data_IF_389817660572
#
_entry.id   IF_389817660572
#
_cell.length_a   1.000
_cell.length_b   1.000
_cell.length_c   1.000
_cell.angle_alpha   90.00
_cell.angle_beta   90.00
_cell.angle_gamma   90.00
#
_symmetry.space_group_name_H-M   'P 1'
#
loop_
_entity.id
_entity.type
_entity.pdbx_description
1 polymer ?
#
# COMPACT_ATOMS: atom_id res chain seq x y z
N UNK A 1 22.24 2.42 5.81
CA UNK A 1 20.86 2.40 6.23
C UNK A 1 20.73 3.28 7.17
N UNK A 2 20.11 4.54 6.88
CA UNK A 2 19.98 5.22 8.30
C UNK A 2 19.53 4.89 9.44
N UNK A 3 19.22 5.49 10.76
CA UNK A 3 18.43 5.26 12.02
C UNK A 3 16.75 5.67 11.70
N UNK A 4 16.76 6.76 10.88
CA UNK A 4 15.18 6.68 10.68
C UNK A 4 14.72 5.61 9.69
N UNK A 5 15.46 5.21 8.58
CA UNK A 5 14.77 4.10 7.90
C UNK A 5 15.00 2.72 8.39
N UNK A 6 15.35 2.36 9.45
CA UNK A 6 15.25 1.22 9.96
C UNK A 6 14.05 1.39 11.24
N UNK A 7 13.55 2.53 11.82
CA UNK A 7 12.74 2.69 12.66
C UNK A 7 11.49 2.38 11.89
N UNK A 8 11.72 3.35 10.44
CA UNK A 8 10.32 3.33 9.71
C UNK A 8 10.23 1.87 9.33
N UNK A 9 10.84 0.76 8.85
CA UNK A 9 10.71 -0.47 8.34
C UNK A 9 9.98 -1.17 9.49
N UNK A 10 10.61 -0.83 10.57
CA UNK A 10 10.23 -2.28 12.37
C UNK A 10 8.96 -1.43 12.37
N UNK A 11 8.35 -0.22 12.15
CA UNK A 11 7.07 0.07 12.38
C UNK A 11 5.86 -0.49 11.02
N UNK A 12 6.81 -0.18 10.35
CA UNK A 12 5.58 -1.09 8.65
C UNK A 12 5.36 -2.37 9.20
N UNK A 13 6.57 -3.38 9.20
CA UNK A 13 6.27 -5.14 9.59
C UNK A 13 5.15 -5.03 10.86
N UNK A 14 5.39 -4.28 11.83
CA UNK A 14 4.24 -4.09 13.21
C UNK A 14 2.97 -3.90 12.87
N UNK A 15 2.69 -2.85 11.55
CA UNK A 15 1.28 -2.66 11.62
C UNK A 15 0.93 -3.86 10.02
N UNK A 16 1.63 -4.11 9.50
CA UNK A 16 1.11 -5.04 8.29
C UNK A 16 0.93 -6.59 9.06
N UNK A 17 1.72 -6.86 10.33
CA UNK A 17 1.21 -8.19 10.51
C UNK A 17 1.43 -9.49 10.36
N UNK A 18 2.91 -9.30 9.39
CA UNK A 18 3.08 -10.39 7.92
C UNK A 18 3.37 -11.44 8.95
N UNK A 19 2.80 -12.96 8.35
CA UNK A 19 3.28 -13.98 8.85
C UNK A 19 3.60 -14.85 7.77
N UNK A 20 4.44 -15.91 8.08
CA UNK A 20 5.42 -16.72 7.02
C UNK A 20 4.14 -17.50 5.57
N UNK A 21 2.99 -17.51 6.16
CA UNK A 21 1.98 -18.36 5.40
C UNK A 21 1.32 -17.33 4.24
N UNK A 22 2.07 -16.05 4.32
CA UNK A 22 1.00 -14.77 3.48
C UNK A 22 1.44 -14.98 2.33
N UNK A 23 0.47 -14.81 1.39
CA UNK A 23 0.38 -14.16 0.12
C UNK A 23 0.44 -12.34 0.39
N UNK A 24 1.24 -11.74 -0.24
CA UNK A 24 1.05 -10.29 -0.13
C UNK A 24 1.88 -9.52 -1.35
N UNK A 25 0.52 -8.48 -1.47
CA UNK A 25 0.77 -7.02 -2.99
C UNK A 25 1.28 -6.16 -1.80
N UNK A 26 1.92 -5.49 -2.50
CA UNK A 26 2.58 -4.30 -2.66
C UNK A 26 2.10 -3.25 -3.72
N UNK A 27 1.04 -2.80 -3.45
CA UNK A 27 0.40 -1.63 -4.67
C UNK A 27 1.53 -0.45 -5.02
N UNK A 28 1.66 -0.20 -6.04
CA UNK A 28 2.68 1.44 -5.99
C UNK A 28 4.00 0.80 -5.25
N UNK A 29 4.57 -0.66 -5.03
CA UNK A 29 6.33 -0.55 -4.90
C UNK A 29 7.02 -0.39 -5.08
N UNK A 30 7.39 0.44 -6.43
CA UNK A 30 8.33 0.98 -7.07
C UNK A 30 9.35 -0.24 -7.51
N UNK A 31 10.66 -0.16 -7.38
CA UNK A 31 11.86 -0.69 -7.60
C UNK A 31 11.57 -1.78 -6.39
N UNK A 32 10.61 -2.20 -5.54
CA UNK A 32 10.57 -3.23 -4.09
C UNK A 32 11.50 -3.07 -3.26
N UNK A 33 12.26 -1.83 -3.00
CA UNK A 33 13.01 -1.21 -2.12
C UNK A 33 12.74 -1.59 -0.89
N UNK A 34 11.44 -1.57 -0.66
CA UNK A 34 10.56 -1.52 0.82
C UNK A 34 10.17 -2.79 0.45
N UNK A 35 9.45 -3.53 -0.19
CA UNK A 35 8.97 -4.64 -0.13
C UNK A 35 9.77 -6.19 -0.13
N UNK A 36 11.50 -5.78 -0.22
CA UNK A 36 12.66 -6.37 -0.25
C UNK A 36 12.73 -6.42 1.42
N UNK A 37 12.03 -5.78 2.34
CA UNK A 37 12.10 -5.88 3.48
C UNK A 37 11.17 -7.00 4.26
N UNK A 38 10.08 -6.97 3.57
CA UNK A 38 8.74 -7.79 3.96
C UNK A 38 8.86 -8.93 3.09
N UNK A 39 9.41 -8.83 2.28
CA UNK A 39 9.73 -10.36 1.43
C UNK A 39 10.16 -11.48 2.09
N UNK A 40 10.63 -11.45 3.08
CA UNK A 40 11.55 -12.22 4.15
C UNK A 40 10.58 -12.74 5.16
N UNK A 41 9.50 -12.14 5.23
CA UNK A 41 8.92 -12.74 6.76
C UNK A 41 7.49 -13.27 5.52
N UNK A 42 7.24 -13.58 4.52
CA UNK A 42 5.97 -13.75 4.20
C UNK A 42 6.71 -15.19 2.96
N UNK A 43 5.40 -15.83 2.82
CA UNK A 43 5.47 -16.77 1.61
C UNK A 43 5.93 -16.28 -0.14
N UNK A 44 5.27 -15.44 0.10
CA UNK A 44 5.92 -14.71 -1.45
C UNK A 44 5.11 -13.38 -0.98
N UNK A 45 5.71 -12.51 -2.30
CA UNK A 45 5.55 -10.85 -2.61
C UNK A 45 5.64 -10.30 -3.64
N UNK A 46 4.32 -10.20 -3.90
CA UNK A 46 4.07 -9.33 -5.55
C UNK A 46 4.22 -7.62 -5.31
N UNK A 47 4.97 -7.34 -6.32
CA UNK A 47 4.98 -5.71 -6.79
C UNK A 47 4.05 -5.62 -7.97
N UNK A 48 2.86 -4.30 -7.36
CA UNK A 48 2.00 -3.90 -8.49
C UNK A 48 2.77 -2.68 -9.17
N UNK A 49 3.40 -2.34 -10.42
CA UNK A 49 3.85 -1.28 -10.80
C UNK A 49 3.48 -0.72 -12.33
N UNK A 50 2.83 0.65 -12.51
CA UNK A 50 2.54 1.52 -13.76
C UNK A 50 3.80 1.33 -14.89
N UNK A 51 4.84 1.49 -14.30
CA UNK A 51 5.94 2.36 -15.11
C UNK A 51 6.87 1.34 -15.62
N UNK A 52 7.03 0.66 -16.89
CA UNK A 52 7.52 -0.11 -17.44
C UNK A 52 9.10 -0.91 -16.96
N UNK A 53 9.77 0.75 -17.01
CA UNK A 53 11.18 1.14 -16.72
C UNK A 53 11.57 0.74 -15.49
N UNK A 54 10.59 1.02 -14.11
CA UNK A 54 10.76 0.39 -12.64
C UNK A 54 10.50 -0.87 -12.64
N UNK A 55 9.69 -1.69 -13.35
CA UNK A 55 9.39 -3.02 -13.20
C UNK A 55 10.83 -3.60 -13.25
N UNK A 56 11.17 -3.41 -14.93
CA UNK A 56 12.03 -4.19 -15.25
C UNK A 56 13.49 -4.00 -14.14
N UNK A 57 13.66 -2.36 -13.89
CA UNK A 57 14.77 -2.54 -13.30
C UNK A 57 14.44 -3.27 -11.51
N UNK A 58 13.43 -3.18 -11.32
CA UNK A 58 13.16 -4.25 -9.92
C UNK A 58 13.57 -5.65 -10.42
N UNK A 59 13.01 -6.19 -11.84
CA UNK A 59 12.95 -7.40 -11.74
C UNK A 59 14.52 -7.85 -11.97
N UNK A 60 15.45 -6.68 -12.29
CA UNK A 60 16.56 -7.18 -12.71
C UNK A 60 17.40 -7.01 -11.49
N UNK A 61 17.45 -6.33 -10.96
CA UNK A 61 18.05 -6.01 -9.21
C UNK A 61 17.39 -6.34 -7.88
N UNK A 62 16.33 -7.35 -7.90
CA UNK A 62 15.19 -8.11 -7.00
C UNK A 62 14.66 -9.40 -7.36
N UNK A 63 15.36 -10.25 -8.39
CA UNK A 63 15.05 -11.78 -8.57
C UNK A 63 14.01 -12.17 -7.80
N UNK A 64 13.74 -12.53 -6.94
CA UNK A 64 13.35 -12.93 -5.77
C UNK A 64 11.93 -12.26 -5.66
N UNK A 65 11.61 -11.14 -6.35
CA UNK A 65 10.22 -10.48 -6.18
C UNK A 65 9.47 -10.93 -7.45
N UNK A 66 8.72 -10.86 -7.19
CA UNK A 66 7.48 -11.05 -8.41
C UNK A 66 6.93 -9.79 -8.69
N UNK A 67 7.53 -9.25 -10.03
CA UNK A 67 6.74 -7.63 -10.55
C UNK A 67 6.08 -7.85 -11.61
N UNK A 68 4.57 -7.37 -11.12
CA UNK A 68 3.71 -7.08 -12.39
C UNK A 68 3.25 -5.82 -12.64
N UNK A 69 3.19 -5.67 -13.84
CA UNK A 69 3.32 -4.25 -14.40
C UNK A 69 1.68 -4.26 -14.99
N UNK A 70 0.80 -2.78 -14.06
CA UNK A 70 -0.45 -2.90 -14.43
C UNK A 70 -0.43 -1.44 -13.58
N UNK A 71 -1.79 -1.17 -13.40
CA UNK A 71 -2.60 0.04 -12.51
C UNK A 71 -3.03 -0.24 -11.71
N UNK A 72 -3.44 0.24 -10.78
CA UNK A 72 -4.46 -0.17 -9.79
C UNK A 72 -5.84 -0.41 -10.08
N UNK A 73 -6.06 0.77 -10.89
CA UNK A 73 -7.51 0.48 -11.51
C UNK A 73 -8.52 -0.65 -12.33
N UNK A 74 -6.90 -1.60 -12.45
CA UNK A 74 -7.56 -2.71 -12.97
C UNK A 74 -6.20 -3.88 -13.12
N UNK A 75 -6.39 -4.24 -11.29
CA UNK A 75 -5.31 -5.10 -11.38
C UNK A 75 -5.40 -6.40 -12.04
N UNK A 76 -4.00 -6.72 -13.11
CA UNK A 76 -4.51 -7.88 -13.71
C UNK A 76 -3.80 -9.64 -12.69
N UNK A 77 -4.34 -9.17 -11.62
CA UNK A 77 -4.27 -10.53 -10.78
C UNK A 77 -5.74 -11.25 -10.33
N UNK A 78 -5.69 -12.17 -9.95
CA UNK A 78 -6.68 -13.19 -9.96
C UNK A 78 -7.55 -12.70 -8.44
N UNK A 79 -8.37 -12.63 -8.82
CA UNK A 79 -9.65 -12.48 -7.01
C UNK A 79 -9.10 -13.46 -6.12
N UNK A 80 -9.34 -12.89 -4.94
CA UNK A 80 -9.52 -14.02 -3.55
C UNK A 80 -8.02 -14.67 -3.69
N UNK A 81 -7.04 -13.65 -3.83
CA UNK A 81 -5.52 -14.77 -3.99
C UNK A 81 -4.64 -14.10 -3.32
N UNK A 82 -5.02 -13.05 -2.15
CA UNK A 82 -3.83 -12.28 -1.43
C UNK A 82 -4.22 -12.32 0.23
N UNK A 83 -3.72 -12.86 1.05
CA UNK A 83 -3.95 -12.27 2.14
C UNK A 83 -3.58 -11.54 2.58
N UNK A 84 -2.66 -10.39 1.92
CA UNK A 84 -2.46 -9.06 2.66
C UNK A 84 -2.28 -8.17 0.98
N UNK A 85 -2.63 -7.07 0.90
CA UNK A 85 -2.15 -5.95 0.19
C UNK A 85 -1.90 -4.52 0.73
N UNK A 86 -0.54 -4.08 0.08
CA UNK A 86 -0.08 -2.73 0.85
C UNK A 86 -0.35 -1.50 0.14
N UNK A 87 -0.30 -0.82 0.28
CA UNK A 87 -0.42 0.15 -0.48
C UNK A 87 0.60 1.13 0.77
N UNK A 88 2.02 1.43 0.61
CA UNK A 88 2.82 2.73 1.21
C UNK A 88 3.52 3.94 0.60
N UNK A 89 2.42 4.66 1.15
CA UNK A 89 2.94 6.01 0.17
C UNK A 89 2.74 6.27 -1.12
N UNK A 90 1.56 5.20 -1.56
CA UNK A 90 1.27 5.11 -2.79
C UNK A 90 -0.03 5.56 -2.82
N UNK A 91 -0.87 5.54 -2.14
CA UNK A 91 -2.14 5.61 -2.52
C UNK A 91 -3.02 6.93 -3.14
N UNK A 92 -1.99 8.32 -2.42
CA UNK A 92 -2.41 9.40 -3.16
C UNK A 92 -2.08 9.54 -4.72
N UNK A 93 -1.48 9.07 -4.93
CA UNK A 93 -1.10 8.83 -6.58
C UNK A 93 -1.92 8.03 -7.40
N UNK A 94 -2.51 7.60 -6.87
CA UNK A 94 -3.57 6.79 -7.68
C UNK A 94 -4.78 7.93 -8.16
N UNK A 95 -4.45 7.19 -9.59
CA UNK A 95 -5.85 8.15 -10.95
C UNK A 95 -7.21 8.49 -10.21
N UNK A 96 -7.32 6.95 -10.12
CA UNK A 96 -8.72 6.76 -9.04
C UNK A 96 -9.00 6.03 -8.33
N UNK A 97 -8.96 6.19 -7.04
CA UNK A 97 -8.72 6.13 -5.48
C UNK A 97 -9.83 5.44 -5.39
N UNK A 98 -11.35 5.12 -5.82
CA UNK A 98 -12.31 4.49 -5.54
C UNK A 98 -12.44 3.23 -6.22
N UNK A 99 -11.62 3.21 -7.44
CA UNK A 99 -11.73 1.99 -8.45
C UNK A 99 -10.42 1.32 -7.66
N UNK A 100 -9.03 1.97 -7.14
CA UNK A 100 -8.06 1.12 -6.59
C UNK A 100 -8.54 0.49 -5.15
N UNK A 101 -9.76 1.09 -4.23
CA UNK A 101 -9.89 0.05 -3.47
C UNK A 101 -10.65 -0.89 -3.64
N UNK A 102 -11.43 -0.83 -4.98
CA UNK A 102 -12.13 -2.08 -5.28
C UNK A 102 -11.49 -3.10 -5.46
N UNK A 103 -10.25 -2.48 -6.62
CA UNK A 103 -9.94 -3.76 -6.73
C UNK A 103 -9.25 -4.41 -5.78
N UNK A 104 -8.11 -3.48 -4.97
CA UNK A 104 -7.85 -3.95 -3.67
C UNK A 104 -8.40 -4.80 -2.78
N UNK A 105 -9.64 -4.83 -3.11
CA UNK A 105 -10.73 -5.52 -2.14
C UNK A 105 -10.85 -6.60 -2.94
N UNK A 106 -10.98 -6.27 -4.12
CA UNK A 106 -11.80 -7.89 -4.97
C UNK A 106 -10.23 -8.68 -4.91
N UNK A 107 -9.44 -8.34 -4.91
CA UNK A 107 -8.29 -9.72 -4.68
C UNK A 107 -7.38 -10.10 -3.53
N UNK A 108 -7.82 -9.22 -2.74
CA UNK A 108 -7.87 -9.98 -1.14
C UNK A 108 -8.98 -11.40 -0.75
N UNK A 109 -8.73 -12.29 -0.55
CA UNK A 109 -9.01 -13.28 0.16
C UNK A 109 -10.03 -13.03 1.25
N UNK A 110 -11.38 -13.50 1.38
CA UNK A 110 -12.02 -13.21 2.36
C UNK A 110 -10.98 -13.36 3.63
N UNK A 111 -11.97 -12.71 4.55
CA UNK A 111 -10.72 -12.12 6.26
C UNK A 111 -9.20 -11.22 5.42
N UNK A 112 -9.05 -11.93 4.25
CA UNK A 112 -7.86 -10.38 4.03
C UNK A 112 -7.57 -9.13 4.66
N UNK A 113 -6.40 -8.36 4.55
CA UNK A 113 -6.25 -7.48 5.31
C UNK A 113 -5.89 -6.51 4.41
N UNK A 114 -5.63 -5.19 4.29
CA UNK A 114 -5.80 -4.28 3.08
C UNK A 114 -4.90 -2.91 4.73
N UNK A 115 -3.71 -2.69 4.01
CA UNK A 115 -2.93 -1.58 4.95
C UNK A 115 -2.26 -0.56 3.96
N UNK A 116 -2.70 0.74 4.47
CA UNK A 116 -2.76 1.76 3.71
C UNK A 116 -2.14 2.39 4.75
N UNK A 117 -0.38 2.85 3.81
CA UNK A 117 0.12 3.68 4.83
C UNK A 117 0.06 5.32 4.06
N UNK A 118 -0.13 6.55 4.91
CA UNK A 118 -0.32 7.35 3.87
C UNK A 118 0.44 8.55 5.02
N UNK A 119 0.66 9.78 4.39
CA UNK A 119 0.91 11.08 5.08
C UNK A 119 0.20 12.22 5.23
N UNK A 120 -0.21 12.32 6.91
CA UNK A 120 -1.21 12.82 7.66
C UNK A 120 -0.86 14.18 6.75
N UNK A 121 -1.77 15.00 5.85
CA UNK A 121 -1.78 16.24 5.64
C UNK A 121 -1.93 17.20 6.18
N UNK A 122 -2.47 17.66 7.44
CA UNK A 122 -2.53 18.34 8.21
C UNK A 122 -1.11 18.56 9.55
N UNK A 123 -0.38 17.92 9.37
CA UNK A 123 1.22 18.01 9.86
C UNK A 123 2.02 18.93 9.17
N UNK A 124 2.77 19.78 9.53
CA UNK A 124 4.12 20.27 8.86
C UNK A 124 4.53 19.61 7.89
N UNK A 125 4.89 17.90 8.25
CA UNK A 125 5.21 17.45 6.95
C UNK A 125 4.69 17.04 5.77
N UNK A 126 3.33 16.78 6.18
CA UNK A 126 2.44 16.59 5.23
C UNK A 126 1.99 17.72 4.01
N UNK A 127 1.76 19.12 4.85
CA UNK A 127 1.59 20.57 4.16
C UNK A 127 2.76 20.58 3.39
N UNK A 128 3.90 20.17 3.63
CA UNK A 128 5.53 21.02 2.94
C UNK A 128 5.09 19.65 1.99
N UNK A 129 4.90 18.32 1.73
CA UNK A 129 4.91 17.46 0.84
C UNK A 129 3.80 17.81 -0.07
N UNK A 130 2.21 18.04 0.49
CA UNK A 130 1.09 18.84 -0.37
C UNK A 130 1.70 19.66 -1.24
N UNK A 131 2.55 20.93 -1.19
CA UNK A 131 3.22 21.50 -1.92
C UNK A 131 4.18 21.42 -2.67
N UNK A 132 5.09 20.48 -2.06
CA UNK A 132 5.87 19.83 -3.18
C UNK A 132 5.06 19.07 -4.46
N UNK A 133 4.26 18.44 -4.51
CA UNK A 133 3.40 17.72 -5.18
C UNK A 133 2.54 18.35 -6.04
N UNK A 134 2.28 19.65 -5.27
CA UNK A 134 1.60 20.66 -6.19
C UNK A 134 2.38 21.60 -7.11
N UNK A 135 3.48 21.72 -6.62
CA UNK A 135 4.57 22.06 -7.67
C UNK A 135 4.91 21.43 -8.78
N UNK A 136 4.70 19.91 -8.70
CA UNK A 136 5.29 19.23 -9.53
C UNK A 136 4.34 18.48 -10.61
N UNK A 137 3.09 19.56 -10.57
CA UNK A 137 1.93 18.91 -11.35
C UNK A 137 0.94 17.60 -10.81
N UNK A 138 1.37 17.03 -10.02
CA UNK A 138 0.98 15.83 -9.54
C UNK A 138 -0.47 15.78 -9.25
N UNK A 139 -1.32 14.99 -9.36
CA UNK A 139 -2.45 14.90 -9.17
C UNK A 139 -3.11 14.52 -8.04
N UNK A 140 -2.15 14.17 -6.53
CA UNK A 140 -1.89 13.48 -5.44
C UNK A 140 -3.17 13.85 -4.87
N UNK A 141 -3.72 12.85 -4.63
CA UNK A 141 -4.61 13.40 -3.18
C UNK A 141 -4.65 12.60 -2.26
N UNK A 142 -4.60 13.87 -0.96
CA UNK A 142 -4.29 13.29 0.49
C UNK A 142 -5.68 13.05 1.20
N UNK A 143 -5.46 12.77 2.41
CA UNK A 143 -6.68 12.49 3.21
C UNK A 143 -6.39 12.65 4.45
N UNK A 144 -7.07 12.73 5.63
CA UNK A 144 -6.63 12.91 7.00
C UNK A 144 -7.34 11.59 7.34
N UNK A 145 -6.33 10.90 8.44
CA UNK A 145 -7.06 9.96 9.13
C UNK A 145 -8.11 9.26 8.99
N UNK A 146 -9.38 10.39 9.27
CA UNK A 146 -10.80 10.46 9.59
C UNK A 146 -11.46 9.80 8.07
N UNK A 147 -11.06 10.73 6.96
CA UNK A 147 -11.82 10.95 5.50
C UNK A 147 -11.06 9.69 5.17
N UNK A 148 -9.79 9.41 5.22
CA UNK A 148 -9.72 7.76 4.42
C UNK A 148 -10.54 6.46 4.97
N UNK A 149 -10.66 6.77 6.42
CA UNK A 149 -11.06 5.48 7.14
C UNK A 149 -12.83 5.73 6.71
N UNK A 150 -13.37 6.66 6.88
CA UNK A 150 -14.96 6.93 5.85
C UNK A 150 -14.32 6.03 4.79
N UNK A 151 -13.73 6.63 3.72
CA UNK A 151 -13.62 5.66 2.34
C UNK A 151 -13.62 4.24 2.33
N UNK A 152 -12.36 4.33 3.02
CA UNK A 152 -12.07 2.79 3.18
C UNK A 152 -14.19 1.85 3.63
N UNK A 153 -14.19 2.16 4.37
CA UNK A 153 -15.64 1.66 5.07
C UNK A 153 -16.72 2.11 3.75
N UNK A 154 -16.92 2.74 3.30
CA UNK A 154 -17.68 3.48 2.04
C UNK A 154 -17.87 2.30 0.97
N UNK A 155 -16.60 1.33 0.83
CA UNK A 155 -16.19 0.41 -0.14
C UNK A 155 -16.49 -0.86 0.51
N UNK A 156 -16.95 -1.06 1.68
CA UNK A 156 -17.08 -2.30 2.55
C UNK A 156 -16.13 -2.94 2.86
N UNK A 157 -15.33 -2.24 3.41
CA UNK A 157 -14.36 -3.08 4.26
C UNK A 157 -14.44 -2.31 5.57
N UNK A 158 -13.96 -3.81 6.72
CA UNK A 158 -14.39 -3.34 7.88
C UNK A 158 -12.77 -2.74 8.67
N UNK A 159 -13.24 -1.22 8.82
CA UNK A 159 -11.44 -0.40 9.40
C UNK A 159 -11.29 -1.28 10.60
N UNK A 160 -10.15 -1.71 10.82
CA UNK A 160 -9.85 -2.52 12.13
C UNK A 160 -8.91 -1.16 13.09
N UNK A 161 -7.86 -0.60 12.70
CA UNK A 161 -7.54 0.22 13.34
C UNK A 161 -7.08 1.95 12.15
N UNK A 162 -6.67 2.79 12.76
CA UNK A 162 -5.75 3.96 12.20
C UNK A 162 -5.02 4.41 13.63
N UNK A 163 -3.71 4.38 12.85
CA UNK A 163 -2.88 4.61 13.92
C UNK A 163 -1.71 5.92 13.48
N UNK A 164 -1.82 7.01 14.23
CA UNK A 164 -1.13 7.84 13.48
C UNK A 164 0.31 7.80 14.45
N UNK A 165 1.45 8.17 13.41
CA UNK A 165 2.73 7.84 13.75
C UNK A 165 3.46 9.58 13.66
N UNK A 166 4.71 9.86 13.38
CA UNK A 166 5.72 10.71 13.38
C UNK A 166 6.08 10.56 11.72
N UNK A 167 5.64 9.69 11.02
CA UNK A 167 5.69 9.27 9.62
C UNK A 167 4.60 9.71 8.71
N UNK A 168 3.36 9.26 9.23
CA UNK A 168 1.95 9.79 9.03
C UNK A 168 1.22 8.69 9.33
N UNK A 169 0.44 7.91 8.72
CA UNK A 169 -0.32 7.08 9.32
C UNK A 169 -0.75 6.11 8.79
N UNK A 170 -1.31 4.58 9.63
CA UNK A 170 -1.31 3.35 8.94
C UNK A 170 -3.00 3.25 9.23
N UNK A 171 -3.33 2.97 8.72
CA UNK A 171 -4.93 2.50 8.15
C UNK A 171 -5.32 0.46 7.69
N UNK A 172 -5.63 0.25 9.04
CA UNK A 172 -5.66 -1.15 8.94
C UNK A 172 -7.35 -1.80 8.71
N UNK A 173 -7.50 -2.48 7.30
CA UNK A 173 -9.02 -2.44 7.24
C UNK A 173 -8.88 -4.22 6.65
N UNK A 174 -9.94 -5.21 6.95
CA UNK A 174 -10.61 -6.52 6.86
C UNK A 174 -11.67 -6.55 5.87
N UNK A 175 -11.53 -7.63 4.93
CA UNK A 175 -12.09 -7.99 3.62
C UNK A 175 -13.19 -8.73 4.97
N UNK A 176 -14.57 -8.30 5.22
CA UNK A 176 -15.79 -9.18 5.34
C UNK A 176 -15.46 -10.42 4.56
N UNK A 177 -16.50 -11.15 5.18
CA UNK A 177 -16.81 -12.77 4.70
C UNK A 177 -18.33 -12.54 3.89
N UNK A 178 -18.29 -12.81 3.01
CA UNK A 178 -19.11 -12.41 1.78
C UNK A 178 -19.87 -13.88 2.49
N UNK A 179 -21.33 -13.60 2.67
CA UNK A 179 -22.18 -14.78 3.12
C UNK A 179 -22.74 -15.22 1.98
#
# INVERSE_FOLDING_TARGET
>A
MTLGSKKRIQLMLQYIDIKPSDVLLDVGGNTGKITEVYAKECKAVVVLEPKHAVVEYGRTYRPHIKFVEGRVENIPLPDEYFDKVVASASFHHFPNQDRGLEEMKRILKANGKMIILEIDPTTGRGKRLKVCESILHTKAKFYEPFQLRKKVEEHGMKVLSVKSTSLGYYLTAVKGNQK
#
